data_IF_649551181003
#
_entry.id   IF_649551181003
#
_cell.length_a   1.000
_cell.length_b   1.000
_cell.length_c   1.000
_cell.angle_alpha   90.00
_cell.angle_beta   90.00
_cell.angle_gamma   90.00
#
_symmetry.space_group_name_H-M   'P 1'
#
loop_
_entity.id
_entity.type
_entity.pdbx_description
1 polymer ?
#
# COMPACT_ATOMS: atom_id res chain seq x y z
N UNK A 1 -20.33 9.89 -3.57
CA UNK A 1 -19.08 10.67 -3.69
C UNK A 1 -18.87 9.57 -5.20
N UNK A 2 -19.94 8.52 -5.28
CA UNK A 2 -19.32 7.11 -6.41
C UNK A 2 -19.36 7.93 -7.87
N UNK A 3 -20.11 9.09 -7.67
CA UNK A 3 -20.34 9.30 -9.27
C UNK A 3 -19.69 9.89 -10.15
N UNK A 4 -18.10 10.55 -9.71
CA UNK A 4 -17.32 10.46 -10.37
C UNK A 4 -16.32 9.98 -11.58
N UNK A 5 -16.32 8.76 -10.83
CA UNK A 5 -15.55 7.46 -11.62
C UNK A 5 -16.52 6.82 -12.43
N UNK A 6 -17.85 7.14 -12.35
CA UNK A 6 -18.76 6.50 -13.30
C UNK A 6 -19.10 7.38 -14.65
N UNK A 7 -18.64 8.63 -14.94
CA UNK A 7 -18.62 9.02 -15.80
C UNK A 7 -20.00 10.19 -16.07
N UNK A 8 -20.85 10.00 -14.85
CA UNK A 8 -21.95 10.72 -14.80
C UNK A 8 -22.28 11.81 -15.39
N UNK A 9 -21.22 12.74 -15.09
CA UNK A 9 -20.86 14.15 -15.55
C UNK A 9 -19.63 14.21 -15.91
N UNK A 10 -19.82 13.68 -17.56
CA UNK A 10 -18.37 13.43 -18.39
C UNK A 10 -17.14 14.51 -17.88
N UNK A 11 -17.64 16.09 -18.05
CA UNK A 11 -17.36 17.33 -18.08
C UNK A 11 -16.42 17.18 -17.29
N UNK A 12 -17.28 16.96 -15.52
CA UNK A 12 -16.26 16.74 -14.30
C UNK A 12 -15.21 15.24 -14.37
N UNK A 13 -15.58 14.53 -14.56
CA UNK A 13 -14.84 12.97 -14.41
C UNK A 13 -13.78 13.73 -14.67
N UNK A 14 -13.89 14.09 -16.32
CA UNK A 14 -12.22 14.22 -17.54
C UNK A 14 -11.88 15.34 -16.53
N UNK A 15 -11.99 16.60 -16.31
CA UNK A 15 -11.06 17.81 -15.65
C UNK A 15 -10.59 17.47 -14.32
N UNK A 16 -11.30 16.35 -13.77
CA UNK A 16 -10.50 15.16 -12.38
C UNK A 16 -9.91 14.53 -12.43
N UNK A 17 -9.90 13.61 -13.80
CA UNK A 17 -8.83 12.90 -14.37
C UNK A 17 -7.19 13.45 -15.13
N UNK A 18 -7.64 14.49 -15.87
CA UNK A 18 -6.78 15.37 -16.15
C UNK A 18 -6.15 16.36 -15.43
N UNK A 19 -6.46 16.68 -14.55
CA UNK A 19 -5.74 17.51 -13.52
C UNK A 19 -4.53 16.46 -12.72
N UNK A 20 -5.36 15.45 -12.05
CA UNK A 20 -4.69 13.39 -11.79
C UNK A 20 -3.32 13.59 -12.24
N UNK A 21 -3.79 13.35 -14.08
CA UNK A 21 -2.80 13.15 -14.87
C UNK A 21 -1.61 14.07 -15.07
N UNK A 22 -2.11 15.67 -14.78
CA UNK A 22 -1.20 16.21 -15.18
C UNK A 22 -0.27 16.15 -13.87
N UNK A 23 -0.88 16.80 -13.11
CA UNK A 23 -0.45 16.86 -11.63
C UNK A 23 0.98 15.36 -11.85
N UNK A 24 0.56 14.20 -11.66
CA UNK A 24 1.49 12.87 -12.22
C UNK A 24 2.67 13.33 -13.20
N UNK A 25 2.25 13.82 -14.14
CA UNK A 25 3.30 14.09 -15.11
C UNK A 25 4.02 15.18 -14.87
N UNK A 26 3.46 16.19 -14.25
CA UNK A 26 4.48 17.20 -13.76
C UNK A 26 5.62 16.88 -12.50
N UNK A 27 5.20 15.66 -11.55
CA UNK A 27 6.04 15.42 -10.28
C UNK A 27 7.14 14.55 -11.07
N UNK A 28 6.86 14.26 -12.67
CA UNK A 28 7.77 13.37 -12.76
C UNK A 28 8.60 14.12 -13.42
N UNK A 29 8.14 14.88 -14.35
CA UNK A 29 9.68 15.80 -15.36
C UNK A 29 9.66 17.04 -14.52
N UNK A 30 9.14 18.12 -13.28
CA UNK A 30 9.33 18.92 -12.01
C UNK A 30 10.45 17.75 -11.30
N UNK A 31 11.15 18.01 -10.88
CA UNK A 31 12.01 17.55 -9.33
C UNK A 31 11.46 18.90 -8.34
N UNK A 32 10.64 17.99 -8.06
CA UNK A 32 9.35 18.95 -7.04
C UNK A 32 10.67 19.28 -5.61
N UNK A 33 11.38 18.04 -5.46
CA UNK A 33 12.02 18.31 -4.04
C UNK A 33 13.24 18.90 -4.28
N UNK A 34 14.17 18.94 -5.56
CA UNK A 34 15.11 19.90 -6.20
C UNK A 34 14.69 21.33 -6.03
N UNK A 35 13.10 21.60 -6.92
CA UNK A 35 12.70 23.05 -6.85
C UNK A 35 12.59 23.11 -5.31
N UNK A 36 11.92 22.75 -4.17
CA UNK A 36 11.94 23.04 -3.37
C UNK A 36 13.31 23.44 -2.72
N UNK A 37 14.27 22.33 -2.49
CA UNK A 37 15.28 23.15 -2.08
C UNK A 37 16.08 24.17 -2.38
N UNK A 38 15.84 24.33 -3.73
CA UNK A 38 16.58 25.31 -4.59
C UNK A 38 15.64 26.88 -4.29
N UNK A 39 14.60 26.96 -4.10
CA UNK A 39 13.74 28.11 -3.52
C UNK A 39 14.46 28.17 -2.12
N UNK A 40 14.44 27.09 -1.22
CA UNK A 40 14.84 27.20 -0.28
C UNK A 40 15.78 28.30 0.13
N UNK A 41 16.92 27.05 -0.82
CA UNK A 41 18.26 27.71 -0.63
C UNK A 41 18.24 29.46 -1.31
N UNK A 42 17.09 29.65 -2.29
CA UNK A 42 17.50 31.25 -2.66
C UNK A 42 16.75 32.42 -1.67
N UNK A 43 15.84 31.60 -0.95
CA UNK A 43 15.46 32.32 -0.02
C UNK A 43 16.06 32.54 1.51
N UNK A 44 16.81 31.33 1.29
CA UNK A 44 17.33 31.50 3.08
C UNK A 44 18.76 32.42 2.72
N UNK A 45 19.08 32.24 1.55
CA UNK A 45 20.61 32.92 1.25
C UNK A 45 19.89 34.53 1.13
N UNK A 46 19.23 34.85 0.73
CA UNK A 46 18.30 36.10 0.45
C UNK A 46 18.02 36.83 1.75
N UNK A 47 17.89 36.18 2.56
CA UNK A 47 17.42 36.52 3.91
C UNK A 47 18.45 36.61 4.53
N UNK A 48 19.41 35.56 4.83
CA UNK A 48 20.49 36.03 5.36
C UNK A 48 21.43 36.97 4.43
N UNK A 49 21.41 37.55 3.67
CA UNK A 49 22.38 38.60 3.44
C UNK A 49 21.83 40.17 3.48
N UNK A 50 20.62 39.63 3.25
CA UNK A 50 20.01 41.30 3.62
C UNK A 50 20.11 41.32 4.98
N UNK A 51 19.99 40.51 6.18
CA UNK A 51 20.20 40.33 7.46
C UNK A 51 21.25 40.60 8.00
N UNK A 52 22.55 40.38 6.96
CA UNK A 52 24.02 40.57 7.44
C UNK A 52 24.59 41.89 6.98
N UNK A 53 24.21 42.67 5.58
CA UNK A 53 23.66 43.93 5.29
C UNK A 53 23.21 44.76 6.25
N UNK A 54 21.99 44.28 6.41
CA UNK A 54 21.34 45.48 7.41
C UNK A 54 21.83 45.29 8.52
N UNK A 55 22.40 44.24 9.11
CA UNK A 55 23.40 44.86 10.62
C UNK A 55 24.56 45.35 10.37
N UNK A 56 25.33 45.17 9.14
CA UNK A 56 26.36 46.27 8.76
C UNK A 56 26.52 47.33 8.67
N UNK A 57 25.21 48.40 8.38
CA UNK A 57 24.87 49.21 7.91
C UNK A 57 24.24 49.88 8.93
N UNK A 58 23.51 49.03 9.68
CA UNK A 58 22.63 50.06 10.63
C UNK A 58 22.12 49.55 11.84
N UNK A 59 23.31 48.68 12.16
CA UNK A 59 23.61 48.18 13.41
C UNK A 59 22.22 46.75 13.62
N UNK A 60 21.11 46.89 12.72
CA UNK A 60 20.23 46.02 13.26
C UNK A 60 20.15 45.65 11.99
N UNK A 61 19.41 44.43 11.99
CA UNK A 61 19.27 43.40 10.59
C UNK A 61 17.79 43.99 10.09
N UNK A 62 17.65 44.06 8.87
CA UNK A 62 16.25 44.42 8.07
C UNK A 62 15.47 43.73 8.13
N UNK A 63 15.28 42.23 8.31
CA UNK A 63 14.45 41.14 8.25
C UNK A 63 13.99 40.99 9.75
N UNK A 64 14.93 41.22 11.00
CA UNK A 64 14.39 41.28 12.13
C UNK A 64 13.87 42.60 12.67
N UNK A 65 13.67 43.40 11.77
CA UNK A 65 13.16 44.83 11.99
C UNK A 65 11.26 44.88 11.56
N UNK A 66 11.46 43.86 10.64
CA UNK A 66 10.18 43.58 10.13
C UNK A 66 9.24 42.30 10.66
N UNK A 67 9.89 41.56 11.56
CA UNK A 67 9.16 40.80 11.84
C UNK A 67 8.30 40.55 12.68
N UNK A 68 7.08 39.89 11.82
CA UNK A 68 5.55 39.64 12.58
C UNK A 68 5.94 38.98 13.57
N UNK A 69 5.18 39.35 15.09
CA UNK A 69 5.04 38.40 16.35
C UNK A 69 4.90 36.64 15.48
N UNK A 70 5.83 35.61 15.87
CA UNK A 70 5.55 34.33 15.45
C UNK A 70 4.28 33.74 16.07
N UNK A 71 3.24 33.96 14.60
CA UNK A 71 1.48 32.66 15.37
C UNK A 71 1.95 31.82 14.54
N UNK A 72 1.50 30.33 16.01
CA UNK A 72 1.79 28.99 15.26
C UNK A 72 -0.15 29.18 14.36
N UNK A 73 0.35 29.06 13.04
CA UNK A 73 -0.64 28.92 12.11
C UNK A 73 -1.22 27.48 11.77
N UNK A 74 -0.81 26.62 12.51
CA UNK A 74 -0.81 25.08 12.23
C UNK A 74 -0.93 24.19 13.77
N UNK A 75 -0.92 25.13 14.67
CA UNK A 75 -1.08 24.40 15.92
C UNK A 75 -2.21 23.41 16.49
N UNK A 76 -3.36 24.38 16.45
CA UNK A 76 -4.92 23.72 16.65
C UNK A 76 -4.72 22.93 15.76
N UNK A 77 -4.46 22.47 14.38
CA UNK A 77 -5.00 21.80 13.57
C UNK A 77 -4.05 20.66 13.44
N UNK A 78 -2.53 20.68 13.84
CA UNK A 78 -1.52 19.83 14.07
C UNK A 78 -1.78 18.94 15.50
N UNK A 79 -2.51 19.41 16.84
CA UNK A 79 -2.98 18.84 17.77
C UNK A 79 -4.39 17.65 17.83
N UNK A 80 -4.98 18.16 16.61
CA UNK A 80 -6.44 17.67 16.13
C UNK A 80 -5.90 16.36 15.64
N UNK A 81 -5.29 16.22 14.28
CA UNK A 81 -4.22 15.09 13.61
C UNK A 81 -3.33 14.27 14.19
N UNK A 82 -2.60 15.17 15.24
CA UNK A 82 -1.20 14.42 15.86
C UNK A 82 -2.11 13.05 16.79
N UNK A 83 -3.04 12.56 17.17
CA UNK A 83 -3.36 11.57 17.96
C UNK A 83 -4.11 10.48 16.78
N UNK A 84 -4.53 10.90 15.39
CA UNK A 84 -5.14 10.55 14.93
C UNK A 84 -3.91 9.33 13.62
N UNK A 85 -2.79 10.24 13.77
CA UNK A 85 -2.19 9.48 12.98
C UNK A 85 -1.02 8.60 13.77
N UNK A 86 -0.68 9.10 15.32
CA UNK A 86 -0.22 7.98 16.26
C UNK A 86 -0.96 6.53 16.33
N UNK A 87 -2.33 6.62 16.04
CA UNK A 87 -3.42 5.77 16.51
C UNK A 87 -2.67 4.51 15.13
N UNK A 88 -3.48 5.46 14.00
CA UNK A 88 -2.76 4.71 12.55
C UNK A 88 -1.76 4.26 12.75
N UNK A 89 -0.64 4.75 13.11
CA UNK A 89 1.02 3.92 13.39
C UNK A 89 0.66 2.94 14.30
N UNK A 90 0.43 3.03 15.25
CA UNK A 90 0.05 1.71 16.07
C UNK A 90 -0.55 0.93 15.84
N UNK A 91 -1.88 1.12 15.29
CA UNK A 91 -2.47 -0.13 14.22
C UNK A 91 -1.73 -1.19 13.19
N UNK A 92 -0.80 -0.16 12.51
CA UNK A 92 -0.18 -0.56 11.23
C UNK A 92 1.03 -1.33 12.20
N UNK A 93 1.58 -1.09 13.39
CA UNK A 93 2.94 -1.96 14.05
C UNK A 93 2.23 -3.23 14.47
N UNK A 94 0.98 -3.07 14.95
CA UNK A 94 0.24 -4.40 15.52
C UNK A 94 0.35 -5.59 14.49
N UNK A 95 -0.17 -4.74 13.57
CA UNK A 95 -0.34 -5.74 11.99
C UNK A 95 0.76 -6.37 11.74
N UNK A 96 1.93 -5.33 11.01
CA UNK A 96 2.71 -5.65 10.69
C UNK A 96 3.38 -7.10 11.79
N UNK A 97 3.78 -6.76 13.00
CA UNK A 97 4.06 -8.11 14.16
C UNK A 97 3.31 -9.13 14.08
N UNK A 98 1.79 -8.95 13.70
CA UNK A 98 1.08 -10.06 13.63
C UNK A 98 1.19 -10.98 12.79
N UNK A 99 1.50 -10.30 11.11
CA UNK A 99 1.76 -10.88 10.02
C UNK A 99 3.14 -11.52 10.04
N UNK A 100 4.28 -11.35 10.83
CA UNK A 100 5.28 -11.83 10.36
C UNK A 100 5.60 -13.28 11.74
N UNK A 101 4.62 -12.87 12.93
CA UNK A 101 4.45 -13.98 13.91
C UNK A 101 3.23 -15.02 13.26
N UNK A 102 3.19 -14.91 12.02
CA UNK A 102 1.77 -15.95 11.66
C UNK A 102 0.85 -16.41 12.69
N UNK A 103 0.51 -15.23 13.35
CA UNK A 103 -0.90 -15.48 14.19
C UNK A 103 -2.31 -16.19 13.80
N UNK A 104 -2.15 -15.38 12.54
CA UNK A 104 -2.85 -16.01 11.22
C UNK A 104 -2.17 -16.34 9.85
N UNK A 105 -1.84 -17.76 10.09
CA UNK A 105 -1.14 -18.50 8.79
C UNK A 105 -2.46 -18.08 7.45
N UNK A 106 -3.37 -17.79 7.47
CA UNK A 106 -3.99 -17.89 6.36
C UNK A 106 -4.02 -16.41 5.55
N UNK A 107 -4.11 -15.64 6.43
CA UNK A 107 -3.70 -13.87 5.96
C UNK A 107 -2.40 -13.58 5.99
N UNK A 108 -0.98 -14.63 6.67
CA UNK A 108 0.04 -14.45 6.51
C UNK A 108 0.36 -14.52 5.17
N UNK A 109 -0.06 -15.54 4.62
CA UNK A 109 0.32 -16.82 3.24
C UNK A 109 -0.19 -15.89 2.13
N UNK A 110 -1.59 -15.44 1.52
CA UNK A 110 -2.30 -14.46 1.72
C UNK A 110 -1.66 -13.11 0.97
N UNK A 111 -1.16 -12.97 2.33
CA UNK A 111 -0.44 -11.00 2.13
C UNK A 111 1.01 -11.78 1.05
N UNK A 112 1.90 -12.93 1.86
CA UNK A 112 2.94 -13.11 1.41
C UNK A 112 2.87 -13.41 -0.73
N UNK A 113 1.48 -13.65 -0.64
CA UNK A 113 1.39 -14.12 -2.36
C UNK A 113 1.16 -12.96 -3.02
N UNK A 114 0.64 -12.17 -1.92
CA UNK A 114 0.11 -10.66 -2.39
C UNK A 114 1.34 -9.40 -2.98
N UNK A 115 2.20 -10.05 -1.60
CA UNK A 115 3.71 -8.89 -1.44
C UNK A 115 4.43 -9.67 -3.00
N UNK A 116 4.46 -10.90 -3.36
CA UNK A 116 5.41 -11.40 -4.38
C UNK A 116 4.56 -10.79 -5.75
N UNK A 117 2.96 -10.51 -6.20
CA UNK A 117 2.56 -10.18 -7.22
C UNK A 117 3.35 -8.92 -7.13
N UNK A 118 2.90 -8.08 -6.00
CA UNK A 118 3.51 -6.58 -6.05
C UNK A 118 4.80 -6.36 -6.12
N UNK A 119 5.35 -7.11 -6.12
CA UNK A 119 7.13 -6.95 -5.73
C UNK A 119 7.62 -7.25 -7.86
N UNK A 120 6.68 -8.46 -8.16
CA UNK A 120 7.15 -8.53 -9.53
C UNK A 120 6.48 -7.75 -10.75
N UNK A 121 5.23 -6.67 -9.99
CA UNK A 121 5.30 -5.99 -10.96
C UNK A 121 5.32 -4.85 -10.83
N UNK A 122 6.45 -4.05 -9.17
CA UNK A 122 7.26 -3.35 -9.34
C UNK A 122 8.12 -3.05 -9.79
N UNK A 123 9.06 -4.22 -9.82
CA UNK A 123 10.24 -5.02 -10.65
C UNK A 123 9.95 -4.40 -12.37
N UNK A 124 8.43 -4.70 -12.94
CA UNK A 124 8.44 -4.73 -14.44
C UNK A 124 8.00 -3.47 -14.60
N UNK A 125 7.65 -2.65 -13.51
CA UNK A 125 6.97 -0.95 -14.13
C UNK A 125 7.77 -0.31 -12.81
N UNK A 126 8.33 0.77 -13.54
CA UNK A 126 8.00 1.83 -12.11
C UNK A 126 7.11 2.37 -11.26
N UNK A 127 6.83 2.49 -10.23
CA UNK A 127 6.40 3.78 -9.28
C UNK A 127 5.62 4.17 -10.37
N UNK A 128 5.63 5.46 -10.97
CA UNK A 128 5.34 6.52 -11.69
C UNK A 128 4.28 5.73 -12.59
N UNK A 129 4.96 5.00 -13.61
CA UNK A 129 3.81 4.04 -14.27
C UNK A 129 2.72 3.30 -13.99
N UNK A 130 3.02 2.80 -12.49
CA UNK A 130 2.62 2.30 -11.74
C UNK A 130 0.80 3.24 -11.52
N UNK A 131 1.14 3.93 -10.48
CA UNK A 131 0.45 5.28 -10.74
C UNK A 131 -0.04 5.95 -11.23
N UNK A 132 0.48 6.08 -12.57
CA UNK A 132 -0.39 6.37 -13.97
C UNK A 132 -1.55 5.81 -14.82
N UNK A 133 -1.22 4.43 -14.67
CA UNK A 133 -1.96 3.45 -15.15
C UNK A 133 -2.93 2.99 -14.33
N UNK A 134 -2.71 2.82 -13.12
CA UNK A 134 -3.98 3.07 -12.03
C UNK A 134 -4.96 4.14 -12.47
N UNK A 135 -4.42 5.47 -12.21
CA UNK A 135 -5.61 6.58 -12.15
C UNK A 135 -6.17 6.40 -13.54
N UNK A 136 -5.56 5.99 -14.66
CA UNK A 136 -6.63 6.17 -15.95
C UNK A 136 -7.58 4.69 -15.94
N UNK A 137 -6.95 3.49 -15.63
CA UNK A 137 -7.44 2.61 -15.46
C UNK A 137 -8.79 2.15 -14.04
N UNK A 138 -8.78 3.31 -12.84
CA UNK A 138 -9.66 3.78 -12.08
C UNK A 138 -11.02 4.70 -12.64
N UNK A 139 -10.66 5.22 -13.49
CA UNK A 139 -11.34 6.09 -14.45
C UNK A 139 -12.10 5.71 -15.92
N UNK A 140 -11.46 4.41 -16.62
CA UNK A 140 -11.66 3.92 -17.50
C UNK A 140 -13.00 2.56 -17.55
N UNK A 141 -11.84 1.68 -16.18
CA UNK A 141 -12.90 0.27 -16.05
C UNK A 141 -14.52 0.36 -15.25
N UNK A 142 -15.09 1.38 -14.59
CA UNK A 142 -16.57 1.62 -14.51
C UNK A 142 -17.06 2.02 -15.28
N UNK A 143 -16.68 2.84 -15.86
CA UNK A 143 -17.76 3.04 -16.88
C UNK A 143 -18.00 2.29 -18.53
N UNK A 144 -16.30 1.34 -18.97
CA UNK A 144 -16.84 -0.01 -19.52
C UNK A 144 -17.34 -0.96 -19.25
N UNK A 145 -17.02 -1.03 -17.92
CA UNK A 145 -17.90 -2.22 -16.96
C UNK A 145 -19.26 -1.89 -17.04
N UNK A 146 -19.84 -0.86 -17.00
CA UNK A 146 -21.62 -0.48 -16.98
C UNK A 146 -21.82 -0.63 -18.93
N UNK A 147 -21.46 -0.33 -19.47
CA UNK A 147 -21.27 -0.39 -20.68
C UNK A 147 -21.70 -1.18 -21.47
N UNK A 148 -20.72 -2.58 -20.94
CA UNK A 148 -20.66 -3.96 -21.24
C UNK A 148 -21.27 -4.84 -20.15
N UNK A 149 -22.07 -4.37 -19.31
CA UNK A 149 -22.08 -5.36 -18.10
C UNK A 149 -22.33 -6.97 -18.14
N UNK A 150 -23.23 -7.27 -19.45
CA UNK A 150 -23.71 -8.46 -19.53
C UNK A 150 -23.16 -8.99 -20.38
N UNK A 151 -22.03 -8.89 -21.19
CA UNK A 151 -21.31 -9.49 -22.19
C UNK A 151 -20.43 -10.07 -20.87
N UNK A 152 -19.74 -8.58 -19.87
CA UNK A 152 -18.99 -9.02 -19.44
C UNK A 152 -19.20 -10.06 -18.43
N UNK A 153 -19.99 -10.00 -17.99
CA UNK A 153 -20.71 -11.28 -16.68
C UNK A 153 -20.71 -12.45 -17.17
N UNK A 154 -21.57 -12.18 -18.55
CA UNK A 154 -21.36 -13.89 -19.15
C UNK A 154 -20.00 -14.59 -19.60
N UNK A 155 -19.14 -13.86 -19.65
CA UNK A 155 -17.82 -14.06 -20.18
C UNK A 155 -17.36 -14.47 -18.68
N UNK A 156 -17.29 -13.71 -17.43
CA UNK A 156 -16.37 -13.82 -16.42
C UNK A 156 -17.07 -15.42 -15.88
N UNK A 157 -18.34 -15.28 -15.85
CA UNK A 157 -19.16 -16.85 -15.16
C UNK A 157 -18.40 -17.91 -15.93
N UNK A 158 -18.58 -17.39 -17.51
CA UNK A 158 -17.84 -18.75 -18.29
C UNK A 158 -16.57 -18.92 -17.92
N UNK A 159 -15.84 -18.11 -17.85
CA UNK A 159 -14.31 -17.76 -17.82
C UNK A 159 -14.10 -18.79 -16.19
N UNK A 160 -15.20 -18.39 -15.11
CA UNK A 160 -14.64 -19.03 -13.39
C UNK A 160 -15.46 -20.67 -13.48
N UNK A 161 -16.40 -21.11 -14.34
CA UNK A 161 -16.46 -21.90 -14.44
C UNK A 161 -15.96 -23.00 -15.37
N UNK A 162 -15.51 -22.48 -16.59
CA UNK A 162 -14.19 -23.60 -16.78
C UNK A 162 -12.32 -23.81 -16.12
N UNK A 163 -12.24 -22.76 -15.23
CA UNK A 163 -11.08 -22.82 -14.04
C UNK A 163 -11.38 -23.13 -13.52
N UNK A 164 -13.01 -23.51 -12.99
CA UNK A 164 -12.94 -24.83 -11.66
C UNK A 164 -13.13 -25.98 -11.95
N UNK A 165 -13.50 -26.15 -13.22
CA UNK A 165 -13.12 -27.47 -14.43
C UNK A 165 -11.69 -27.76 -14.09
N UNK A 166 -10.88 -27.15 -14.88
CA UNK A 166 -9.63 -27.23 -15.16
C UNK A 166 -9.06 -27.57 -13.69
N UNK A 167 -9.55 -26.76 -12.48
CA UNK A 167 -8.54 -26.68 -11.35
C UNK A 167 -9.15 -27.93 -10.60
N UNK A 168 -10.59 -28.78 -10.86
CA UNK A 168 -10.94 -29.33 -10.14
C UNK A 168 -10.25 -30.63 -11.13
N UNK A 169 -9.77 -30.54 -12.30
CA UNK A 169 -9.17 -31.71 -13.41
C UNK A 169 -7.68 -31.73 -12.71
N UNK A 170 -7.18 -30.49 -12.14
CA UNK A 170 -5.65 -30.51 -11.72
C UNK A 170 -5.47 -30.91 -10.63
N UNK A 171 -6.55 -30.82 -9.27
CA UNK A 171 -6.69 -31.27 -8.31
C UNK A 171 -7.01 -33.01 -8.50
N UNK A 172 -7.83 -33.74 -9.50
CA UNK A 172 -8.10 -35.03 -9.80
C UNK A 172 -6.32 -35.61 -9.67
N UNK A 173 -5.85 -34.88 -11.00
CA UNK A 173 -4.13 -35.61 -11.46
C UNK A 173 -3.47 -35.34 -10.24
N UNK A 174 -3.31 -34.24 -9.46
CA UNK A 174 -2.32 -34.50 -8.40
C UNK A 174 -2.65 -35.11 -7.44
N UNK A 175 -4.10 -35.39 -6.88
CA UNK A 175 -4.23 -36.62 -6.37
C UNK A 175 -3.76 -38.30 -6.33
N UNK A 176 -3.89 -38.40 -7.99
CA UNK A 176 -3.38 -39.70 -8.54
C UNK A 176 -2.16 -39.91 -8.52
N UNK A 177 -1.45 -38.54 -8.87
CA UNK A 177 0.24 -38.48 -8.73
C UNK A 177 0.73 -38.47 -7.45
N UNK A 178 0.07 -37.76 -6.60
CA UNK A 178 0.84 -37.64 -4.95
C UNK A 178 -0.05 -38.11 -4.19
N UNK A 179 -0.94 -38.99 -4.15
CA UNK A 179 -1.50 -39.81 -3.51
C UNK A 179 -0.37 -41.11 -3.08
N UNK A 180 0.32 -41.63 -4.29
CA UNK A 180 1.26 -42.83 -3.75
C UNK A 180 2.49 -42.20 -3.48
N UNK A 181 2.48 -40.93 -3.57
CA UNK A 181 3.98 -40.40 -3.54
C UNK A 181 3.76 -39.68 -1.63
N UNK A 182 2.62 -39.15 -1.38
CA UNK A 182 2.21 -38.76 -0.14
C UNK A 182 2.13 -40.32 1.26
N UNK A 183 1.73 -41.24 0.16
CA UNK A 183 1.74 -42.64 1.25
C UNK A 183 2.91 -43.01 1.50
N UNK A 184 3.66 -42.70 0.90
CA UNK A 184 5.39 -42.95 0.76
C UNK A 184 5.92 -41.83 2.38
N UNK A 185 6.06 -40.87 1.83
CA UNK A 185 6.36 -39.76 2.67
C UNK A 185 5.69 -40.01 4.00
N UNK A 186 4.19 -39.75 4.23
CA UNK A 186 3.60 -40.32 5.60
C UNK A 186 4.44 -41.49 5.96
N UNK A 187 4.82 -42.94 5.56
CA UNK A 187 4.78 -43.98 5.63
C UNK A 187 6.66 -43.54 6.19
N UNK A 188 7.02 -43.01 5.37
CA UNK A 188 8.80 -43.09 5.91
C UNK A 188 8.73 -41.64 6.95
N UNK A 189 7.76 -40.51 7.21
CA UNK A 189 7.82 -39.77 8.32
C UNK A 189 7.07 -40.05 9.27
N UNK A 190 5.97 -40.89 9.33
CA UNK A 190 5.66 -41.60 11.03
C UNK A 190 6.49 -42.18 11.63
N UNK A 191 7.42 -42.76 11.36
CA UNK A 191 8.39 -43.61 12.62
C UNK A 191 9.29 -41.80 13.41
N UNK A 192 9.26 -41.09 12.42
CA UNK A 192 10.43 -39.48 13.08
C UNK A 192 9.18 -38.84 13.14
N UNK A 193 7.61 -38.71 13.50
CA UNK A 193 6.26 -38.02 13.88
C UNK A 193 6.73 -38.84 15.25
N UNK A 194 6.35 -40.10 15.29
CA UNK A 194 6.16 -40.34 16.34
C UNK A 194 7.09 -40.24 17.62
N UNK A 195 8.42 -40.17 17.11
CA UNK A 195 9.54 -39.88 18.04
C UNK A 195 9.79 -38.45 18.28
N UNK A 196 9.02 -37.59 17.67
CA UNK A 196 9.20 -36.20 18.04
C UNK A 196 7.15 -35.79 18.97
N UNK A 197 6.72 -36.59 19.04
CA UNK A 197 5.71 -36.96 19.68
C UNK A 197 6.18 -37.56 21.43
N UNK A 198 6.85 -38.52 21.28
CA UNK A 198 7.29 -39.17 22.35
C UNK A 198 8.49 -37.67 23.26
N UNK A 199 8.65 -37.06 22.52
CA UNK A 199 9.49 -36.32 23.13
C UNK A 199 9.04 -34.57 23.49
N UNK A 200 8.02 -34.40 22.95
CA UNK A 200 7.05 -33.37 22.78
C UNK A 200 6.13 -33.30 24.69
N UNK A 201 6.69 -32.23 25.74
CA UNK A 201 5.93 -32.39 26.89
C UNK A 201 4.48 -32.60 26.50
N UNK A 202 3.27 -33.67 26.87
CA UNK A 202 2.17 -33.44 27.22
C UNK A 202 2.05 -32.27 28.02
N UNK A 203 1.02 -31.28 27.81
CA UNK A 203 1.02 -30.50 28.88
C UNK A 203 0.00 -31.24 29.55
N UNK A 204 0.31 -32.41 30.71
CA UNK A 204 -1.06 -32.41 31.72
C UNK A 204 -1.44 -31.52 31.99
N UNK A 205 -2.59 -31.15 32.03
CA UNK A 205 -3.26 -29.59 33.00
C UNK A 205 -3.26 -30.53 34.17
N UNK A 206 -2.81 -29.79 35.08
CA UNK A 206 -2.35 -30.17 36.40
C UNK A 206 -3.22 -29.42 37.09
N UNK A 207 -4.85 -30.44 37.30
CA UNK A 207 -5.89 -29.60 38.61
C UNK A 207 -5.21 -29.89 39.34
N UNK A 208 -4.80 -28.58 40.17
CA UNK A 208 -4.48 -28.46 41.56
C UNK A 208 -5.91 -28.26 42.12
N UNK A 209 -6.58 -29.12 42.78
CA UNK A 209 -7.15 -28.93 43.97
C UNK A 209 -6.50 -29.44 45.02
N UNK A 210 -6.24 -28.20 45.94
CA UNK A 210 -5.61 -28.22 47.21
C UNK A 210 -5.05 -27.05 47.57
#
# INVERSE_FOLDING_TARGET
SCSLLTWKDPKKSAITLGSILTFLVLIKWVNLVALFFRLSTFILLISGVAEYVGKFLTGTGFVTKFKPQPKACIGETADYYAPHVVTILKKIELQTQSLYTAVDVETTLRTGVLAFFLYKLTSAFSLWTLAFTSAVLAFTVPPVYLSNKEVIDKNILKGVQLGKAKASEAYKTAEVKFGPQLEKAKSAVAPAWKLIESKLPVRTAGTTVG
#
